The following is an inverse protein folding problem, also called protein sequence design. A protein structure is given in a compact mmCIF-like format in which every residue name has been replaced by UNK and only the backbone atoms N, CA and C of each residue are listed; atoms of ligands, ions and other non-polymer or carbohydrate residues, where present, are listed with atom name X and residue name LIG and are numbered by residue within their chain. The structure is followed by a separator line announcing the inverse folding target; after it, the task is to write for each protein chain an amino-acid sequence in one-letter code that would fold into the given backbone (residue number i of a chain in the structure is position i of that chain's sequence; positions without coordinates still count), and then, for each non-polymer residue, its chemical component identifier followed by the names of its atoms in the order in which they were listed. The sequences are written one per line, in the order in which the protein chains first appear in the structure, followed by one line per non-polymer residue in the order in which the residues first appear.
data_IF_723886440992
#
_entry.id   IF_723886440992
#
_cell.length_a   1.000
_cell.length_b   1.000
_cell.length_c   1.000
_cell.angle_alpha   90.00
_cell.angle_beta   90.00
_cell.angle_gamma   90.00
#
_symmetry.space_group_name_H-M   'P 1'
#
loop_
_entity.id
_entity.type
_entity.pdbx_description
1 polymer ?
#
# COMPACT_ATOMS: atom_id res chain seq x y z
N UNK A 1 7.85 0.58 22.12
CA UNK A 1 9.60 0.72 21.92
C UNK A 1 9.82 1.75 22.89
N UNK A 2 11.17 1.03 24.43
CA UNK A 2 11.42 1.87 25.23
C UNK A 2 11.98 3.52 24.96
N UNK A 3 11.44 3.96 25.93
CA UNK A 3 12.23 5.28 26.27
C UNK A 3 13.62 5.31 25.74
N UNK A 4 14.51 4.59 26.04
CA UNK A 4 15.99 4.89 25.91
C UNK A 4 16.21 4.07 24.04
N UNK A 5 15.47 3.78 23.97
CA UNK A 5 15.84 3.18 22.29
C UNK A 5 15.12 4.51 21.62
N UNK A 6 14.13 4.65 21.77
CA UNK A 6 14.26 6.50 21.38
C UNK A 6 15.24 7.59 21.73
N UNK A 7 15.75 7.60 22.32
CA UNK A 7 16.84 8.61 23.11
C UNK A 7 18.22 8.50 22.41
N UNK A 8 18.63 7.23 22.10
CA UNK A 8 19.93 6.38 21.70
C UNK A 8 19.57 6.96 20.14
N UNK A 9 18.16 6.61 19.27
CA UNK A 9 18.40 6.58 17.63
C UNK A 9 18.36 8.03 17.39
N UNK A 10 17.33 9.36 18.25
CA UNK A 10 17.89 10.67 18.25
C UNK A 10 19.63 10.95 18.20
N UNK A 11 19.79 10.56 19.61
CA UNK A 11 21.31 10.99 19.62
C UNK A 11 22.16 10.17 18.48
N UNK A 12 22.16 9.24 17.61
CA UNK A 12 22.33 8.79 16.76
C UNK A 12 22.21 9.72 15.02
N UNK A 13 21.08 9.92 14.62
CA UNK A 13 20.44 10.69 14.00
C UNK A 13 20.96 12.12 13.76
N UNK A 14 20.94 13.11 15.40
CA UNK A 14 21.32 14.11 15.92
C UNK A 14 23.05 14.00 15.35
N UNK A 15 24.07 13.02 15.32
CA UNK A 15 25.46 12.94 15.04
C UNK A 15 25.65 12.66 13.67
N UNK A 16 24.54 12.05 13.21
CA UNK A 16 25.06 11.98 11.43
C UNK A 16 24.64 12.90 11.11
N UNK A 17 23.43 13.84 11.52
CA UNK A 17 23.83 15.37 10.83
C UNK A 17 24.59 16.09 10.96
N UNK A 18 25.22 16.21 11.98
CA UNK A 18 26.29 17.17 12.46
C UNK A 18 28.05 16.38 11.64
N UNK A 19 27.67 15.64 11.48
CA UNK A 19 29.47 14.50 10.45
C UNK A 19 28.67 14.62 9.18
N UNK A 20 27.45 14.84 8.71
CA UNK A 20 27.05 14.87 7.13
C UNK A 20 27.39 16.50 7.19
N UNK A 21 26.88 17.62 8.07
CA UNK A 21 27.59 18.72 7.59
C UNK A 21 28.54 19.20 7.67
N UNK A 22 29.68 18.73 8.55
CA UNK A 22 30.80 18.51 8.57
C UNK A 22 31.32 17.87 7.34
N UNK A 23 31.10 16.90 6.81
CA UNK A 23 31.77 16.36 5.60
C UNK A 23 31.35 17.05 4.37
N UNK A 24 30.11 17.69 3.90
CA UNK A 24 29.89 18.48 2.76
C UNK A 24 30.37 19.85 2.99
N UNK A 25 30.68 20.80 4.44
CA UNK A 25 31.12 21.85 4.49
C UNK A 25 32.82 21.38 4.56
N UNK A 26 33.16 20.43 4.22
CA UNK A 26 34.70 19.69 3.96
C UNK A 26 34.88 19.81 2.23
N UNK A 27 34.15 19.05 1.65
CA UNK A 27 34.33 18.92 0.18
C UNK A 27 33.46 20.22 -0.39
N UNK A 28 33.21 21.33 0.27
CA UNK A 28 33.06 22.64 -0.43
C UNK A 28 34.63 23.10 -0.68
N UNK A 29 34.96 23.32 1.04
CA UNK A 29 35.94 24.07 0.51
C UNK A 29 37.43 23.03 0.56
N UNK A 30 37.53 21.70 0.19
CA UNK A 30 38.43 21.18 -0.97
C UNK A 30 37.94 21.64 -2.51
N UNK A 31 36.98 21.42 -2.86
CA UNK A 31 36.57 22.54 -4.14
C UNK A 31 36.94 23.88 -4.56
N UNK A 32 36.64 24.18 -3.17
CA UNK A 32 37.37 25.97 -3.38
C UNK A 32 38.54 25.92 -3.93
N UNK A 33 39.26 25.42 -2.71
CA UNK A 33 40.81 25.42 -2.55
C UNK A 33 41.28 24.71 -3.74
N UNK A 34 40.76 24.33 -4.79
CA UNK A 34 41.20 23.68 -6.13
C UNK A 34 41.06 24.91 -7.33
N UNK A 35 39.76 25.47 -7.00
CA UNK A 35 39.54 26.24 -7.81
C UNK A 35 40.46 27.64 -7.36
N UNK A 36 40.60 27.96 -6.60
CA UNK A 36 41.76 29.04 -5.88
C UNK A 36 43.07 28.52 -6.67
N UNK A 37 43.61 27.74 -7.14
CA UNK A 37 45.13 27.03 -7.70
C UNK A 37 44.89 27.85 -8.92
N UNK A 38 43.87 28.42 -9.59
CA UNK A 38 43.65 28.31 -10.68
C UNK A 38 44.03 30.02 -10.86
N UNK A 39 42.90 30.52 -10.25
CA UNK A 39 42.81 31.78 -9.78
C UNK A 39 42.25 32.38 -8.54
N UNK A 40 42.76 33.32 -7.71
CA UNK A 40 42.17 33.87 -6.32
C UNK A 40 40.35 34.31 -6.58
N UNK A 41 40.18 34.62 -7.89
CA UNK A 41 38.62 35.31 -7.99
C UNK A 41 37.73 33.55 -8.46
N UNK A 42 38.17 32.78 -9.40
CA UNK A 42 37.38 31.47 -9.10
C UNK A 42 37.76 30.59 -8.03
N UNK A 43 38.38 31.15 -7.44
CA UNK A 43 38.09 30.04 -5.69
C UNK A 43 36.47 30.78 -4.75
N UNK A 44 36.73 32.22 -5.09
CA UNK A 44 35.86 32.67 -4.43
C UNK A 44 34.53 32.88 -4.92
N UNK A 45 34.42 32.57 -6.61
CA UNK A 45 33.55 32.47 -7.32
C UNK A 45 32.44 30.70 -7.06
N UNK A 46 33.64 29.73 -6.91
CA UNK A 46 32.95 28.41 -7.02
C UNK A 46 32.74 28.62 -5.36
N UNK A 47 33.02 28.83 -4.42
CA UNK A 47 32.65 28.73 -3.03
C UNK A 47 30.99 29.32 -2.87
N UNK A 48 31.20 30.30 -3.33
CA UNK A 48 29.61 30.72 -3.00
C UNK A 48 28.84 30.72 -4.25
N UNK A 49 28.87 29.75 -5.31
CA UNK A 49 28.14 28.99 -6.70
C UNK A 49 27.89 27.81 -5.47
N UNK A 50 28.85 27.32 -4.82
CA UNK A 50 28.21 26.01 -3.95
C UNK A 50 27.35 26.20 -3.04
N UNK A 51 27.67 27.43 -2.26
CA UNK A 51 27.05 27.71 -1.11
C UNK A 51 25.26 27.63 -1.44
N UNK A 52 25.20 28.56 -2.36
CA UNK A 52 24.22 29.18 -2.88
C UNK A 52 23.38 27.82 -3.84
N UNK A 53 24.24 26.56 -4.70
CA UNK A 53 23.39 25.54 -4.34
C UNK A 53 22.89 24.69 -3.62
N UNK A 54 23.71 24.37 -2.40
CA UNK A 54 23.59 23.65 -1.05
C UNK A 54 22.01 24.70 -0.64
N UNK A 55 21.88 25.81 -0.01
CA UNK A 55 21.00 26.33 0.04
C UNK A 55 20.00 26.34 -0.32
N UNK A 56 19.71 26.20 -1.76
CA UNK A 56 18.47 26.21 -3.03
C UNK A 56 18.18 25.09 -2.32
N UNK A 57 19.06 23.65 -2.25
CA UNK A 57 19.00 22.51 -2.24
C UNK A 57 18.18 22.16 -0.86
N UNK A 58 18.42 22.90 0.06
CA UNK A 58 17.52 22.68 1.40
C UNK A 58 16.31 23.67 1.60
N UNK A 59 16.41 25.16 1.05
CA UNK A 59 15.30 25.84 1.14
C UNK A 59 13.97 25.40 0.85
N UNK A 60 14.63 25.12 -1.06
CA UNK A 60 13.09 24.27 -2.24
C UNK A 60 12.15 23.46 -1.40
N UNK A 61 12.64 22.47 -0.72
CA UNK A 61 12.21 21.04 -0.23
C UNK A 61 11.62 22.12 1.45
N UNK A 62 12.28 22.48 1.80
CA UNK A 62 11.59 23.28 3.00
C UNK A 62 10.14 24.00 2.55
N UNK A 63 10.57 25.41 1.76
CA UNK A 63 9.96 26.02 1.33
C UNK A 63 8.38 25.52 1.08
N UNK A 64 8.54 24.46 0.08
CA UNK A 64 7.46 23.87 -0.39
C UNK A 64 6.57 22.78 0.59
N UNK A 65 7.49 22.49 1.04
CA UNK A 65 6.82 21.90 2.75
C UNK A 65 6.01 22.53 3.65
N UNK A 66 6.20 23.66 3.87
CA UNK A 66 5.43 24.90 4.20
C UNK A 66 4.70 25.50 3.94
N UNK A 67 5.21 25.74 2.49
CA UNK A 67 3.13 26.13 1.85
C UNK A 67 2.33 24.61 1.36
N UNK A 68 2.71 23.59 2.04
CA UNK A 68 1.43 22.76 1.75
C UNK A 68 0.22 23.32 2.54
N UNK A 69 -0.57 22.73 1.89
CA UNK A 69 -2.07 23.43 2.84
C UNK A 69 -2.32 22.12 4.05
N UNK A 70 -3.29 23.17 5.11
CA UNK A 70 -3.64 22.13 6.22
C UNK A 70 -4.31 20.95 6.01
N UNK A 71 -3.46 19.57 6.56
CA UNK A 71 -4.18 18.67 6.36
C UNK A 71 -5.62 18.66 7.09
N UNK A 72 -6.72 17.82 6.21
CA UNK A 72 -7.94 17.96 6.96
C UNK A 72 -7.78 16.76 8.42
N UNK A 73 -7.69 17.40 9.27
CA UNK A 73 -7.87 16.50 10.52
C UNK A 73 -9.06 16.08 11.45
N UNK A 74 -9.62 14.19 10.90
CA UNK A 74 -10.68 13.59 11.68
C UNK A 74 -10.70 14.61 13.11
N UNK A 75 -11.52 14.92 13.58
CA UNK A 75 -11.33 15.54 14.94
C UNK A 75 -11.65 14.36 16.15
N UNK A 76 -11.03 14.70 17.76
CA UNK A 76 -11.09 13.28 18.24
C UNK A 76 -12.20 13.21 18.90
N UNK A 77 -13.35 14.04 18.83
CA UNK A 77 -14.73 13.92 19.64
C UNK A 77 -15.59 14.56 18.65
N UNK A 78 -16.58 14.18 18.45
CA UNK A 78 -17.84 14.93 18.20
C UNK A 78 -18.70 16.48 18.92
N UNK A 79 -18.28 16.11 20.07
CA UNK A 79 -18.05 17.68 20.76
C UNK A 79 -17.31 18.77 20.68
N UNK A 80 -15.85 18.41 19.75
CA UNK A 80 -15.06 19.54 19.24
C UNK A 80 -15.79 20.61 18.38
N UNK A 81 -15.36 21.67 18.86
CA UNK A 81 -16.13 23.05 17.95
C UNK A 81 -15.47 23.55 16.92
N UNK A 82 -14.43 22.56 16.16
CA UNK A 82 -14.46 22.14 14.50
C UNK A 82 -14.67 21.04 14.23
N UNK A 83 -15.92 20.79 14.77
CA UNK A 83 -16.40 19.55 14.42
C UNK A 83 -17.49 19.86 13.13
N UNK A 84 -18.13 21.01 12.99
CA UNK A 84 -19.18 21.55 11.84
C UNK A 84 -18.36 21.98 10.57
N UNK A 85 -17.45 22.54 10.77
CA UNK A 85 -16.02 23.00 9.95
C UNK A 85 -15.44 21.80 9.16
N UNK A 86 -15.42 20.64 9.85
CA UNK A 86 -14.68 19.60 9.10
C UNK A 86 -15.66 18.82 8.26
N UNK A 87 -16.81 18.61 8.85
CA UNK A 87 -18.12 17.90 8.33
C UNK A 87 -18.49 18.66 7.01
N UNK A 88 -18.10 20.33 6.65
CA UNK A 88 -18.63 21.01 5.57
C UNK A 88 -17.46 20.85 4.77
N UNK A 89 -15.90 20.48 5.18
CA UNK A 89 -14.81 20.33 4.12
C UNK A 89 -15.48 19.23 3.60
N UNK A 90 -15.48 17.95 4.48
CA UNK A 90 -15.43 16.44 4.23
C UNK A 90 -16.71 16.59 2.96
N UNK A 91 -17.72 16.89 3.18
CA UNK A 91 -18.90 17.46 2.20
C UNK A 91 -18.62 17.78 0.94
N UNK A 92 -17.75 18.57 1.22
CA UNK A 92 -17.32 19.55 -0.32
C UNK A 92 -15.95 18.69 -1.16
N UNK A 93 -15.62 18.19 -0.74
CA UNK A 93 -14.65 16.92 -1.12
C UNK A 93 -14.97 15.80 -1.25
N UNK A 94 -16.32 14.90 -0.36
CA UNK A 94 -17.14 13.89 -0.96
C UNK A 94 -17.88 14.49 -2.55
N UNK A 95 -18.69 15.76 -2.46
CA UNK A 95 -19.08 15.85 -3.91
C UNK A 95 -18.40 16.30 -4.92
N UNK A 96 -16.92 16.16 -4.73
CA UNK A 96 -15.98 15.97 -5.81
C UNK A 96 -15.45 15.07 -6.04
N UNK A 97 -15.70 13.71 -5.76
CA UNK A 97 -15.23 12.33 -5.71
C UNK A 97 -15.71 11.91 -6.75
N UNK A 98 -14.81 11.34 -7.68
CA UNK A 98 -15.23 10.77 -9.01
C UNK A 98 -15.66 9.33 -8.98
N UNK A 99 -15.49 8.97 -7.54
CA UNK A 99 -16.88 7.25 -6.91
C UNK A 99 -17.58 7.43 -6.87
N UNK A 100 -18.21 8.62 -6.48
CA UNK A 100 -19.40 8.61 -5.95
C UNK A 100 -20.58 9.31 -6.89
N UNK A 101 -21.72 8.62 -7.00
CA UNK A 101 -22.45 8.91 -8.22
C UNK A 101 -24.27 9.60 -7.39
N UNK A 102 -24.02 11.33 -7.66
CA UNK A 102 -24.57 12.02 -7.26
C UNK A 102 -24.86 11.60 -6.16
N UNK A 103 -24.15 11.68 -4.46
CA UNK A 103 -24.21 11.51 -3.35
C UNK A 103 -25.01 12.63 -3.04
N UNK A 104 -26.75 12.67 -2.44
CA UNK A 104 -26.69 13.58 -1.17
C UNK A 104 -26.33 13.52 -0.12
N UNK A 105 -26.04 14.49 0.36
CA UNK A 105 -24.59 14.39 1.77
C UNK A 105 -25.25 15.10 2.63
N UNK A 106 -26.91 15.88 2.64
CA UNK A 106 -27.53 17.12 3.80
C UNK A 106 -27.40 16.44 5.16
N UNK A 107 -26.88 15.23 5.36
CA UNK A 107 -27.54 14.57 6.72
C UNK A 107 -25.75 13.50 6.83
N UNK A 108 -26.09 13.42 8.47
CA UNK A 108 -24.52 12.84 8.50
C UNK A 108 -24.38 11.26 7.98
N UNK A 109 -25.57 10.75 8.22
CA UNK A 109 -25.75 9.18 7.58
C UNK A 109 -25.90 9.01 5.99
N UNK A 110 -25.70 9.97 5.36
CA UNK A 110 -25.55 10.36 4.08
C UNK A 110 -24.41 10.20 3.93
N UNK A 111 -23.52 10.84 4.53
CA UNK A 111 -22.01 10.95 4.37
C UNK A 111 -21.08 9.69 4.88
N UNK A 112 -21.98 9.03 5.87
CA UNK A 112 -21.70 7.52 6.35
C UNK A 112 -21.42 6.73 5.13
N UNK A 113 -23.28 7.04 4.49
CA UNK A 113 -23.38 5.97 3.60
C UNK A 113 -22.32 6.28 2.35
N UNK A 114 -22.01 7.37 1.45
CA UNK A 114 -20.85 7.60 0.56
C UNK A 114 -19.46 7.45 1.08
N UNK A 115 -19.03 7.49 2.77
CA UNK A 115 -17.95 6.80 3.07
C UNK A 115 -17.56 5.11 2.89
N UNK A 116 -18.95 4.63 3.17
CA UNK A 116 -18.76 2.89 3.30
C UNK A 116 -18.82 2.21 1.53
N UNK A 117 -19.62 3.66 0.59
CA UNK A 117 -19.30 2.53 -0.83
C UNK A 117 -17.86 3.41 -1.22
N UNK A 118 -17.19 4.44 -1.02
CA UNK A 118 -15.83 4.47 -0.93
C UNK A 118 -15.32 2.93 -0.54
N UNK A 119 -15.71 2.58 0.93
CA UNK A 119 -15.36 0.91 1.39
C UNK A 119 -15.66 0.33 0.72
N UNK A 120 -16.61 0.00 -0.24
CA UNK A 120 -16.34 -1.33 -0.60
C UNK A 120 -15.51 -1.30 -1.68
N UNK A 121 -14.89 -0.12 -2.46
CA UNK A 121 -13.60 0.31 -3.44
C UNK A 121 -12.71 -0.21 -2.67
N UNK A 122 -12.70 0.41 -1.36
CA UNK A 122 -11.23 0.02 -0.82
C UNK A 122 -10.84 -1.59 -0.58
N UNK A 123 -12.05 -2.18 -0.38
CA UNK A 123 -12.23 -3.60 0.14
C UNK A 123 -11.62 -4.66 -1.06
N UNK A 124 -12.41 -3.89 -1.99
CA UNK A 124 -11.96 -4.13 -3.54
C UNK A 124 -10.10 -4.31 -3.64
N UNK A 125 -10.03 -3.45 -3.68
CA UNK A 125 -8.35 -2.79 -3.43
C UNK A 125 -7.27 -3.95 -2.88
N UNK A 126 -7.87 -4.08 -1.35
CA UNK A 126 -7.57 -5.00 -0.68
C UNK A 126 -7.71 -6.19 -0.51
N UNK A 127 -8.44 -6.82 -1.42
CA UNK A 127 -8.75 -8.09 -1.67
C UNK A 127 -7.39 -8.23 -2.95
N UNK A 128 -7.87 -7.66 -3.76
CA UNK A 128 -6.57 -7.67 -5.40
C UNK A 128 -5.39 -7.95 -4.92
N UNK A 129 -4.62 -6.88 -4.21
CA UNK A 129 -3.49 -7.01 -3.22
C UNK A 129 -3.04 -7.99 -2.66
N UNK A 130 -3.67 -8.61 -1.61
CA UNK A 130 -3.74 -9.88 -1.02
C UNK A 130 -3.81 -11.04 -1.71
N UNK A 131 -4.70 -10.97 -2.85
CA UNK A 131 -4.43 -11.97 -3.93
C UNK A 131 -3.16 -12.05 -4.42
N UNK A 132 -2.88 -11.00 -5.08
CA UNK A 132 -1.14 -10.91 -5.36
C UNK A 132 -0.67 -11.17 -4.89
N UNK A 133 0.18 -10.84 -3.22
CA UNK A 133 0.84 -11.07 -2.67
C UNK A 133 0.92 -12.67 -2.23
N UNK A 134 -0.08 -13.24 -2.17
CA UNK A 134 -0.31 -14.51 -1.72
C UNK A 134 0.17 -15.61 -2.44
N UNK A 135 0.05 -14.79 -4.03
CA UNK A 135 0.31 -15.77 -5.24
C UNK A 135 1.57 -15.55 -5.66
N UNK A 136 2.17 -14.63 -5.62
CA UNK A 136 3.30 -13.72 -5.49
C UNK A 136 4.54 -14.26 -4.08
N UNK A 137 4.40 -14.60 -3.33
CA UNK A 137 4.69 -15.10 -2.27
C UNK A 137 4.92 -16.76 -2.50
N UNK A 138 4.05 -16.97 -2.66
CA UNK A 138 4.00 -18.63 -3.20
C UNK A 138 5.14 -18.96 -4.33
N UNK A 139 5.40 -17.81 -5.35
CA UNK A 139 6.47 -18.25 -6.10
C UNK A 139 7.88 -17.79 -5.32
N UNK A 140 7.86 -17.09 -4.23
CA UNK A 140 9.17 -16.52 -3.90
C UNK A 140 9.56 -17.17 -2.56
N UNK A 141 10.00 -18.24 -2.42
CA UNK A 141 10.68 -18.88 -1.65
C UNK A 141 12.01 -18.13 -0.64
N UNK A 142 12.52 -17.02 -1.34
CA UNK A 142 13.35 -16.23 -0.65
C UNK A 142 12.93 -15.92 0.31
N UNK A 143 12.56 -15.47 1.39
CA UNK A 143 12.03 -14.85 2.66
C UNK A 143 12.35 -13.27 2.90
N UNK A 144 13.49 -12.78 2.20
CA UNK A 144 14.09 -11.63 2.45
C UNK A 144 13.62 -10.62 1.36
N UNK A 145 13.47 -11.24 0.16
CA UNK A 145 13.39 -10.59 -0.99
C UNK A 145 11.87 -10.53 -1.01
N UNK A 146 11.29 -11.53 -0.28
CA UNK A 146 9.30 -11.48 -0.26
C UNK A 146 8.89 -10.92 0.53
N UNK A 147 9.82 -10.40 1.54
CA UNK A 147 9.42 -9.21 2.53
C UNK A 147 9.32 -7.81 1.47
N UNK A 148 10.65 -7.16 1.60
CA UNK A 148 10.27 -6.26 0.54
C UNK A 148 9.01 -6.21 -0.59
N UNK A 149 9.00 -6.93 -1.07
CA UNK A 149 8.03 -6.97 -2.33
C UNK A 149 6.83 -6.67 -1.92
N UNK A 150 6.46 -7.59 -0.40
CA UNK A 150 5.21 -7.72 0.56
C UNK A 150 4.91 -5.98 0.76
N UNK A 151 5.97 -5.93 1.23
CA UNK A 151 5.74 -3.94 1.72
C UNK A 151 5.83 -2.86 1.30
N UNK A 152 6.07 -3.69 -0.29
CA UNK A 152 6.00 -2.43 -1.52
C UNK A 152 4.51 -2.27 -1.98
N UNK A 153 4.46 -3.70 -1.76
CA UNK A 153 2.59 -3.74 -2.26
C UNK A 153 1.49 -3.79 -1.18
N UNK A 154 2.11 -3.36 -0.03
CA UNK A 154 0.99 -3.16 1.08
C UNK A 154 1.01 -1.57 0.92
N UNK A 155 2.16 -1.00 0.55
CA UNK A 155 2.43 0.67 0.42
C UNK A 155 1.79 1.22 -0.66
N UNK A 156 2.03 0.56 -1.74
CA UNK A 156 0.92 1.12 -3.01
C UNK A 156 -0.34 0.93 -2.96
N UNK A 157 -0.73 -0.05 -2.09
CA UNK A 157 -2.29 -0.51 -1.46
C UNK A 157 -2.57 0.88 -0.78
N UNK A 158 -1.72 0.73 0.41
CA UNK A 158 -2.32 2.16 1.40
C UNK A 158 -2.44 3.03 0.68
N UNK A 159 -1.74 3.84 -0.36
CA UNK A 159 -1.75 4.82 -1.00
C UNK A 159 -3.07 5.11 -1.52
N UNK A 160 -2.85 3.71 -2.68
CA UNK A 160 -4.74 3.46 -3.25
C UNK A 160 -5.66 3.91 -2.78
N UNK A 161 -5.64 3.23 -1.31
CA UNK A 161 -7.18 3.63 -0.55
C UNK A 161 -7.01 4.62 -0.05
N UNK A 162 -6.02 5.53 -0.02
CA UNK A 162 -5.80 7.29 0.76
C UNK A 162 -6.52 7.87 -0.66
N UNK A 163 -5.99 7.68 -1.99
CA UNK A 163 -6.31 8.19 -3.37
C UNK A 163 -8.41 7.95 -3.48
N UNK A 164 -8.78 6.57 -3.30
CA UNK A 164 -10.28 6.67 -3.30
C UNK A 164 -10.78 7.77 -2.38
N UNK A 165 -10.77 7.87 -1.32
CA UNK A 165 -10.59 8.38 -0.06
C UNK A 165 -10.81 9.92 -0.20
N UNK A 166 -9.47 10.50 -0.28
CA UNK A 166 -9.05 11.58 -0.56
C UNK A 166 -8.85 12.24 -1.96
N UNK A 167 -8.97 11.90 -3.32
CA UNK A 167 -8.60 12.10 -4.31
C UNK A 167 -7.12 12.49 -4.59
N UNK A 168 -6.69 13.33 -3.48
CA UNK A 168 -5.19 13.96 -4.19
C UNK A 168 -4.46 13.71 -2.52
N UNK A 169 -4.11 13.39 -2.14
CA UNK A 169 -3.76 13.09 -0.47
C UNK A 169 -2.53 13.98 -0.39
N UNK A 170 -2.10 14.28 0.65
CA UNK A 170 -1.25 15.63 0.92
C UNK A 170 -0.19 14.93 1.78
N UNK A 171 1.16 14.95 2.02
CA UNK A 171 2.11 14.24 1.83
C UNK A 171 2.10 14.39 4.14
N UNK A 172 1.40 15.54 4.31
CA UNK A 172 1.65 15.01 5.99
C UNK A 172 0.10 14.13 5.96
N UNK A 173 -1.17 13.88 5.49
CA UNK A 173 -2.44 13.18 5.34
C UNK A 173 -1.38 11.98 5.41
N UNK A 174 -0.71 11.78 4.31
CA UNK A 174 0.22 10.68 3.81
C UNK A 174 1.14 10.04 5.17
N UNK A 175 1.52 10.97 5.38
CA UNK A 175 2.44 10.64 6.95
C UNK A 175 1.74 9.95 7.95
N UNK A 176 0.81 10.83 8.39
CA UNK A 176 -0.09 10.24 8.92
C UNK A 176 -1.29 9.20 9.40
N UNK A 177 -1.33 8.65 7.89
CA UNK A 177 -2.09 7.62 7.56
C UNK A 177 -1.04 6.44 7.80
N UNK A 178 0.14 6.28 7.05
CA UNK A 178 1.21 5.44 7.35
C UNK A 178 1.76 5.41 8.35
N UNK A 179 2.04 6.47 9.31
CA UNK A 179 2.46 6.37 10.62
C UNK A 179 1.24 5.34 11.69
N UNK A 180 0.00 5.62 11.61
CA UNK A 180 -1.18 4.97 12.67
C UNK A 180 -1.33 3.64 11.94
N UNK A 181 -1.31 3.20 10.57
CA UNK A 181 -1.53 2.17 9.83
C UNK A 181 -0.36 1.16 10.59
N UNK A 182 1.00 1.65 10.46
CA UNK A 182 2.30 0.89 10.97
C UNK A 182 2.64 0.66 12.60
N UNK A 183 1.85 1.66 12.99
CA UNK A 183 1.89 1.33 14.52
C UNK A 183 0.80 0.29 14.73
N UNK A 184 -0.66 0.40 14.30
CA UNK A 184 -1.94 -0.36 14.33
C UNK A 184 -1.04 -1.34 14.14
N UNK A 185 -0.48 -1.66 12.53
CA UNK A 185 -0.06 -3.46 12.67
C UNK A 185 0.93 -3.81 13.53
N UNK A 186 2.19 -3.28 13.55
CA UNK A 186 2.99 -3.82 14.63
C UNK A 186 2.55 -4.17 16.16
N UNK A 187 1.60 -3.37 16.48
CA UNK A 187 0.73 -3.61 17.76
C UNK A 187 -0.13 -4.95 17.55
N UNK A 188 -0.64 -4.63 16.75
CA UNK A 188 -1.72 -5.72 16.09
C UNK A 188 -0.93 -7.22 15.78
N UNK A 189 0.47 -7.04 15.73
CA UNK A 189 1.16 -8.36 15.42
C UNK A 189 1.43 -9.22 17.16
N UNK A 190 1.38 -8.71 17.82
CA UNK A 190 1.16 -9.28 19.62
C UNK A 190 -0.30 -9.80 19.73
N UNK A 191 -1.39 -9.69 19.40
CA UNK A 191 -2.27 -10.10 19.27
C UNK A 191 -2.99 -11.43 18.79
N UNK A 192 -1.93 -12.26 17.54
CA UNK A 192 -2.26 -13.08 16.93
C UNK A 192 -1.59 -14.40 17.80
N UNK A 193 -2.65 -14.66 18.14
CA UNK A 193 -2.41 -16.68 18.42
C UNK A 193 -3.65 -17.27 17.81
N UNK A 194 -3.90 -17.05 16.34
CA UNK A 194 -4.46 -17.77 15.70
C UNK A 194 -3.66 -18.16 14.75
N UNK A 195 -3.60 -19.73 14.94
CA UNK A 195 -3.06 -20.91 13.77
C UNK A 195 -3.91 -20.61 13.03
N UNK A 196 -3.30 -19.90 11.95
CA UNK A 196 -4.11 -19.47 10.54
C UNK A 196 -4.19 -20.56 9.76
N UNK A 197 -3.14 -21.23 10.20
CA UNK A 197 -2.21 -22.48 9.50
C UNK A 197 -3.94 -23.98 9.68
N UNK A 198 -3.98 -23.91 10.71
CA UNK A 198 -4.87 -24.94 11.06
C UNK A 198 -6.16 -24.54 9.86
N UNK A 199 -6.63 -23.53 9.98
CA UNK A 199 -8.34 -23.01 9.21
C UNK A 199 -7.72 -22.80 8.17
N UNK A 200 -6.29 -22.41 7.28
CA UNK A 200 -6.51 -22.26 5.92
C UNK A 200 -5.92 -24.10 5.27
N UNK A 201 -5.40 -24.47 5.75
CA UNK A 201 -4.75 -25.84 4.99
C UNK A 201 -5.70 -26.63 4.55
N UNK A 202 -6.73 -26.71 4.91
CA UNK A 202 -8.09 -27.61 4.30
C UNK A 202 -8.80 -26.71 3.30
N UNK A 203 -8.50 -25.70 3.15
CA UNK A 203 -9.20 -24.65 1.81
C UNK A 203 -8.09 -24.77 0.90
N UNK A 204 -6.87 -25.16 1.09
CA UNK A 204 -6.18 -24.66 0.04
C UNK A 204 -5.21 -26.37 -0.32
N UNK A 205 -5.63 -27.59 0.55
CA UNK A 205 -5.83 -28.91 -0.14
C UNK A 205 -7.01 -29.07 -0.80
N UNK A 206 -8.37 -28.83 -0.64
CA UNK A 206 -9.41 -29.02 -1.71
C UNK A 206 -9.30 -28.43 -2.84
N UNK A 207 -9.11 -27.16 -2.72
CA UNK A 207 -8.65 -26.02 -3.88
C UNK A 207 -7.70 -26.42 -5.17
N UNK A 208 -6.62 -26.96 -4.68
CA UNK A 208 -5.53 -28.13 -5.59
C UNK A 208 -5.81 -29.40 -5.95
N UNK A 209 -6.29 -30.23 -5.25
CA UNK A 209 -7.00 -31.42 -5.59
C UNK A 209 -7.88 -31.56 -6.59
N UNK A 210 -9.08 -30.68 -6.41
CA UNK A 210 -10.05 -30.41 -7.11
C UNK A 210 -9.70 -29.80 -8.80
N UNK A 211 -8.65 -29.02 -8.73
CA UNK A 211 -8.03 -28.18 -9.57
C UNK A 211 -7.51 -28.96 -10.63
N UNK A 212 -6.05 -30.03 -10.14
CA UNK A 212 -4.92 -30.46 -10.44
C UNK A 212 -5.75 -32.06 -10.57
N UNK A 213 -6.91 -32.49 -10.24
CA UNK A 213 -7.53 -33.69 -10.49
C UNK A 213 -6.33 -34.82 -9.67
N UNK A 214 -7.04 -35.94 -9.42
CA UNK A 214 -6.88 -36.93 -8.36
C UNK A 214 -5.93 -38.26 -9.32
N UNK A 215 -5.62 -37.88 -10.29
CA UNK A 215 -5.28 -39.21 -11.63
C UNK A 215 -4.03 -39.09 -11.98
N UNK A 216 -2.94 -38.29 -11.84
CA UNK A 216 -1.53 -37.82 -11.92
C UNK A 216 -0.63 -38.32 -11.23
N UNK A 217 0.22 -40.10 -11.51
CA UNK A 217 0.88 -40.67 -10.52
C UNK A 217 2.30 -39.50 -10.92
N UNK A 218 3.05 -39.96 -9.46
CA UNK A 218 4.26 -38.88 -9.40
C UNK A 218 3.93 -36.88 -8.91
N UNK A 219 2.84 -36.46 -8.78
CA UNK A 219 2.54 -35.27 -8.75
C UNK A 219 2.11 -34.80 -6.81
N UNK A 220 2.06 -35.78 -6.15
CA UNK A 220 2.35 -35.49 -4.66
C UNK A 220 3.32 -34.35 -4.43
N UNK A 221 4.34 -34.67 -4.68
CA UNK A 221 5.07 -33.63 -4.23
C UNK A 221 5.12 -32.01 -4.97
N UNK A 222 5.00 -32.40 -5.70
CA UNK A 222 4.43 -30.81 -6.58
C UNK A 222 3.17 -30.27 -5.95
N UNK A 223 2.14 -30.75 -5.10
CA UNK A 223 0.81 -30.39 -4.60
C UNK A 223 1.04 -30.38 -3.30
N UNK A 224 2.15 -31.04 -2.98
CA UNK A 224 2.47 -30.44 -1.49
C UNK A 224 3.52 -29.28 -1.01
N UNK A 225 4.24 -29.29 -2.15
CA UNK A 225 4.95 -27.67 -2.09
C UNK A 225 4.51 -26.75 -2.72
N UNK A 226 3.36 -26.49 -3.29
CA UNK A 226 2.47 -25.93 -3.88
C UNK A 226 1.87 -25.45 -2.43
N UNK A 227 0.83 -26.38 -1.81
CA UNK A 227 -0.29 -26.04 -0.41
C UNK A 227 1.19 -25.46 0.58
N UNK A 228 2.67 -26.16 0.52
CA UNK A 228 3.21 -25.10 1.63
C UNK A 228 3.17 -24.16 1.12
N UNK A 229 3.97 -23.48 0.00
CA UNK A 229 3.84 -22.30 -0.58
C UNK A 229 2.86 -21.41 -0.34
N UNK A 230 1.57 -21.90 -0.98
CA UNK A 230 0.07 -20.96 -0.28
C UNK A 230 0.09 -21.04 1.12
N UNK A 231 0.39 -21.97 1.76
CA UNK A 231 0.28 -21.32 3.22
C UNK A 231 1.01 -20.28 3.55
N UNK A 232 2.34 -20.42 3.36
CA UNK A 232 3.20 -19.48 3.88
C UNK A 232 2.73 -17.99 3.11
N UNK A 233 1.94 -18.08 1.48
CA UNK A 233 1.53 -16.51 0.99
C UNK A 233 -0.13 -16.30 1.87
N UNK A 234 -0.74 -17.23 2.73
CA UNK A 234 -1.59 -16.62 3.32
C UNK A 234 -1.69 -16.21 4.15
N UNK A 235 -0.02 -16.15 4.94
CA UNK A 235 -0.14 -15.43 6.21
C UNK A 235 0.06 -14.13 5.58
N UNK A 236 1.06 -13.78 4.54
CA UNK A 236 1.53 -12.51 4.06
C UNK A 236 0.12 -12.03 3.70
N UNK A 237 -0.94 -12.39 3.22
CA UNK A 237 -2.56 -12.36 2.45
C UNK A 237 -2.70 -11.80 3.61
N UNK A 238 -2.88 -12.46 4.62
CA UNK A 238 -4.12 -12.15 6.03
C UNK A 238 -3.57 -10.63 6.82
N UNK A 239 -2.00 -10.53 7.13
CA UNK A 239 -1.42 -9.12 7.28
C UNK A 239 -1.68 -8.28 6.33
N UNK A 240 -1.56 -8.24 5.04
CA UNK A 240 -1.90 -7.55 3.79
C UNK A 240 -3.55 -6.70 3.62
N UNK A 241 -4.68 -7.80 4.15
CA UNK A 241 -5.67 -7.49 4.41
C UNK A 241 -6.09 -6.49 5.79
N UNK A 242 -5.24 -6.55 7.16
CA UNK A 242 -5.52 -6.45 8.38
C UNK A 242 -4.86 -4.93 7.99
N UNK A 243 -3.64 -4.87 7.22
CA UNK A 243 -3.45 -3.28 6.81
C UNK A 243 -4.18 -2.79 5.67
N UNK A 244 -4.75 -3.43 4.82
CA UNK A 244 -6.26 -2.71 4.48
C UNK A 244 -6.83 -2.46 4.39
N UNK A 245 -7.73 -3.17 5.66
CA UNK A 245 -8.87 -2.54 6.52
C UNK A 245 -8.53 -1.43 7.40
N UNK A 246 -6.76 -1.75 7.93
CA UNK A 246 -6.85 -0.29 8.81
C UNK A 246 -6.99 0.91 8.39
N UNK A 247 -5.87 0.78 6.98
CA UNK A 247 -5.90 2.00 6.52
C UNK A 247 -7.28 2.57 5.74
N UNK A 248 -8.44 1.69 5.33
CA UNK A 248 -9.88 1.92 5.11
C UNK A 248 -10.62 2.19 6.65
N UNK A 249 -10.30 1.88 7.62
CA UNK A 249 -10.83 2.28 9.20
C UNK A 249 -10.00 3.94 9.28
N UNK A 250 -9.20 4.61 9.10
CA UNK A 250 -8.63 5.44 9.52
C UNK A 250 -9.21 6.37 7.86
N UNK A 251 -9.16 6.20 6.97
CA UNK A 251 -9.61 7.29 6.20
C UNK A 251 -11.32 7.29 5.58
N UNK A 252 -12.25 5.96 5.74
CA UNK A 252 -13.72 6.59 5.86
C UNK A 252 -14.47 6.33 7.50
N UNK A 253 -13.68 7.05 8.70
CA UNK A 253 -14.01 7.53 9.41
C UNK A 253 -14.45 9.06 9.98
N UNK A 254 -15.89 9.62 10.58
CA UNK A 254 -15.82 10.69 10.44
C UNK A 254 -15.06 11.15 11.59
N UNK A 255 -14.81 10.33 12.80
CA UNK A 255 -14.25 10.73 14.31
C UNK A 255 -12.69 10.37 13.86
N UNK A 256 -11.90 10.56 14.44
CA UNK A 256 -10.57 9.61 14.87
C UNK A 256 -10.78 8.48 15.50
N UNK A 257 -10.53 7.36 15.18
CA UNK A 257 -11.23 5.70 15.36
C UNK A 257 -9.93 5.12 16.44
N UNK A 258 -10.06 4.51 17.38
CA UNK A 258 -9.57 4.41 19.06
C UNK A 258 -8.43 3.09 18.27
N UNK A 259 -7.19 3.14 18.34
CA UNK A 259 -6.64 2.21 17.76
C UNK A 259 -6.78 0.40 18.38
N UNK A 260 -7.36 0.59 20.04
CA UNK A 260 -7.40 -1.00 19.89
C UNK A 260 -8.81 -1.09 18.56
N UNK A 261 -9.72 -0.72 18.57
CA UNK A 261 -11.05 -0.93 17.44
C UNK A 261 -10.74 -1.27 16.18
N UNK A 262 -9.71 -0.60 15.89
CA UNK A 262 -9.23 -0.40 14.83
C UNK A 262 -8.92 -1.73 14.59
N UNK A 263 -7.78 -1.95 15.38
CA UNK A 263 -6.77 -3.60 15.13
C UNK A 263 -8.26 -4.50 15.10
N UNK A 264 -9.09 -4.81 16.13
CA UNK A 264 -9.90 -5.45 16.63
C UNK A 264 -10.99 -5.50 15.11
N UNK A 265 -11.21 -4.71 14.22
CA UNK A 265 -12.12 -4.84 13.52
C UNK A 265 -11.48 -5.06 12.31
N UNK A 266 -10.08 -5.14 11.60
CA UNK A 266 -9.38 -5.16 10.89
C UNK A 266 -8.72 -6.70 11.19
N UNK A 267 -8.88 -7.07 12.49
CA UNK A 267 -8.34 -8.96 12.59
C UNK A 267 -10.01 -9.71 12.08
N UNK A 268 -11.07 -9.26 12.69
CA UNK A 268 -12.40 -9.69 12.22
C UNK A 268 -12.27 -9.71 10.71
N UNK A 269 -12.05 -8.62 10.39
CA UNK A 269 -12.69 -8.65 8.96
C UNK A 269 -11.74 -9.10 7.89
N UNK A 270 -10.44 -9.11 8.39
CA UNK A 270 -9.79 -9.95 7.70
C UNK A 270 -9.84 -11.80 7.97
N UNK A 271 -10.20 -12.18 8.72
CA UNK A 271 -10.52 -13.26 9.13
C UNK A 271 -11.89 -13.63 7.75
N UNK A 272 -12.40 -12.64 8.06
CA UNK A 272 -14.16 -12.96 6.83
C UNK A 272 -12.81 -13.21 5.81
N UNK A 273 -12.50 -12.18 5.18
CA UNK A 273 -12.09 -12.31 3.61
C UNK A 273 -11.16 -13.40 3.59
N UNK A 274 -10.19 -13.88 4.51
CA UNK A 274 -9.15 -15.24 3.77
C UNK A 274 -9.52 -16.33 3.68
N UNK A 275 -10.62 -17.02 3.66
CA UNK A 275 -11.01 -18.30 3.10
C UNK A 275 -11.30 -17.97 1.43
N UNK A 276 -12.28 -17.08 1.05
CA UNK A 276 -12.58 -16.59 -0.21
C UNK A 276 -11.43 -16.57 -1.14
N UNK A 277 -10.08 -15.90 -0.45
CA UNK A 277 -8.86 -15.49 -1.06
C UNK A 277 -7.87 -16.65 -1.68
N UNK A 278 -7.87 -17.88 -0.09
CA UNK A 278 -7.69 -18.52 -0.12
C UNK A 278 -7.57 -19.59 -1.56
N UNK A 279 -9.01 -19.83 -1.75
CA UNK A 279 -9.93 -20.92 -2.47
C UNK A 279 -9.39 -20.30 -3.74
N UNK A 280 -9.94 -19.03 -4.02
CA UNK A 280 -9.62 -18.42 -5.41
C UNK A 280 -7.79 -18.97 -5.58
N UNK A 281 -6.59 -18.31 -4.63
CA UNK A 281 -5.50 -18.51 -5.17
C UNK A 281 -4.74 -20.02 -5.24
N UNK A 282 -5.74 -20.96 -4.63
CA UNK A 282 -5.96 -22.47 -4.81
C UNK A 282 -6.27 -23.05 -6.06
N UNK A 283 -7.62 -22.46 -6.55
CA UNK A 283 -7.71 -22.73 -7.74
C UNK A 283 -6.99 -22.16 -9.00
N UNK A 284 -6.79 -20.98 -8.91
CA UNK A 284 -5.43 -20.18 -10.09
C UNK A 284 -4.27 -20.95 -9.94
N UNK A 285 -3.49 -21.19 -9.11
CA UNK A 285 -2.20 -22.22 -8.52
C UNK A 285 -2.97 -23.38 -9.40
N UNK A 286 -4.00 -24.12 -8.55
CA UNK A 286 -3.77 -25.51 -9.22
C UNK A 286 -4.50 -25.78 -10.88
N UNK A 287 -4.82 -24.71 -11.10
CA UNK A 287 -5.46 -24.78 -12.87
C UNK A 287 -4.02 -24.37 -13.61
N UNK A 288 -2.92 -23.61 -13.33
CA UNK A 288 -1.60 -23.73 -13.74
C UNK A 288 -0.77 -24.92 -13.96
N UNK A 289 -1.38 -25.25 -12.45
CA UNK A 289 0.06 -26.67 -12.36
C UNK A 289 -0.66 -27.22 -13.40
N UNK A 290 -2.28 -27.77 -13.60
CA UNK A 290 -2.78 -28.72 -14.19
C UNK A 290 -2.32 -28.37 -15.50
N UNK A 291 -2.24 -27.30 -16.08
CA UNK A 291 -1.98 -27.07 -17.77
C UNK A 291 -0.39 -26.78 -17.86
N UNK A 292 0.15 -26.96 -16.65
CA UNK A 292 1.95 -27.30 -17.05
C UNK A 292 2.08 -28.60 -16.68
N UNK A 293 1.19 -29.50 -15.93
CA UNK A 293 1.47 -31.04 -15.76
C UNK A 293 0.57 -31.69 -17.16
N UNK A 294 -0.03 -31.34 -17.86
CA UNK A 294 -0.83 -31.79 -19.02
C UNK A 294 0.35 -31.69 -19.87
N UNK A 295 0.88 -32.73 -20.50
CA UNK A 295 1.67 -33.30 -21.44
C UNK A 295 3.07 -34.15 -20.74
N UNK A 296 3.76 -34.06 -19.70
CA UNK A 296 5.05 -34.49 -19.91
C UNK A 296 5.50 -34.91 -18.29
N UNK A 297 5.47 -36.50 -18.17
CA UNK A 297 6.04 -37.46 -17.07
C UNK A 297 7.62 -37.00 -16.63
N UNK A 298 6.96 -35.93 -15.24
CA UNK A 298 8.48 -35.09 -14.66
C UNK A 298 9.49 -35.82 -14.29
N UNK A 299 10.62 -36.45 -15.05
CA UNK A 299 11.79 -37.08 -14.82
C UNK A 299 12.48 -35.62 -13.94
N UNK A 300 12.78 -36.24 -12.82
CA UNK A 300 13.42 -35.39 -12.13
C UNK A 300 13.01 -34.34 -11.07
N UNK A 301 13.74 -34.10 -9.43
CA UNK A 301 13.54 -33.32 -8.84
C UNK A 301 13.31 -31.81 -9.03
N UNK A 302 14.86 -31.61 -10.03
CA UNK A 302 14.83 -29.95 -9.79
C UNK A 302 14.16 -29.49 -10.89
N UNK A 303 13.09 -30.52 -11.93
CA UNK A 303 12.38 -29.95 -13.19
C UNK A 303 10.89 -29.87 -12.20
N UNK A 304 10.68 -30.19 -11.26
CA UNK A 304 9.46 -30.15 -10.17
C UNK A 304 9.16 -28.28 -9.81
N UNK A 305 10.81 -28.26 -8.92
CA UNK A 305 10.59 -26.46 -8.02
C UNK A 305 10.19 -25.85 -9.73
N UNK A 306 10.97 -26.05 -10.78
CA UNK A 306 10.81 -25.10 -11.68
C UNK A 306 9.61 -24.85 -12.50
N UNK A 307 8.88 -26.11 -12.33
CA UNK A 307 7.65 -25.60 -12.99
C UNK A 307 6.57 -25.42 -12.48
N UNK A 308 6.52 -25.86 -10.72
CA UNK A 308 5.69 -24.75 -9.83
C UNK A 308 5.91 -23.43 -9.58
N UNK A 309 7.64 -23.10 -9.59
CA UNK A 309 7.69 -21.76 -9.57
C UNK A 309 7.13 -20.87 -10.90
N UNK A 310 7.40 -21.63 -12.22
CA UNK A 310 6.88 -21.15 -13.51
C UNK A 310 5.08 -20.89 -13.50
N UNK A 311 4.62 -22.01 -13.00
CA UNK A 311 2.55 -21.77 -12.85
C UNK A 311 2.46 -20.77 -11.90
N UNK A 312 2.93 -20.63 -10.69
CA UNK A 312 2.71 -20.18 -9.82
C UNK A 312 2.86 -18.04 -10.92
N UNK A 313 4.11 -18.29 -11.31
CA UNK A 313 4.43 -16.70 -11.93
C UNK A 313 3.51 -16.75 -12.72
N UNK A 314 3.08 -17.28 -13.61
CA UNK A 314 1.87 -17.23 -14.69
C UNK A 314 0.69 -16.84 -13.69
N UNK A 315 0.24 -17.74 -12.94
CA UNK A 315 -0.89 -16.75 -11.85
C UNK A 315 -0.86 -15.60 -11.84
N UNK A 316 0.27 -15.23 -10.85
CA UNK A 316 0.53 -14.23 -10.41
C UNK A 316 0.71 -12.97 -11.48
N UNK A 317 1.28 -13.31 -12.62
CA UNK A 317 1.30 -12.50 -14.16
C UNK A 317 -0.09 -12.30 -14.42
N UNK A 318 -1.51 -13.02 -14.56
CA UNK A 318 -2.73 -13.06 -14.47
C UNK A 318 -3.05 -12.10 -13.86
N UNK A 319 -2.92 -12.26 -11.90
CA UNK A 319 -3.59 -11.37 -11.02
C UNK A 319 -3.12 -9.64 -11.47
N UNK A 320 -1.93 -9.92 -11.64
CA UNK A 320 -1.68 -8.25 -12.15
C UNK A 320 -2.04 -8.10 -13.10
N UNK A 321 -2.09 -8.62 -14.30
CA UNK A 321 -2.69 -8.00 -15.43
C UNK A 321 -3.72 -7.69 -15.41
N UNK A 322 -4.86 -8.68 -14.94
CA UNK A 322 -6.63 -7.95 -14.32
C UNK A 322 -6.75 -6.90 -13.41
N UNK A 323 -5.35 -6.56 -12.14
CA UNK A 323 -5.66 -5.60 -11.43
C UNK A 323 -5.20 -4.43 -12.16
N UNK A 324 -3.96 -4.27 -13.70
CA UNK A 324 -3.73 -2.73 -14.16
C UNK A 324 -4.62 -2.80 -15.10
N UNK A 325 -5.64 -3.93 -15.76
CA UNK A 325 -6.79 -3.28 -16.73
C UNK A 325 -8.00 -2.97 -16.18
N UNK A 326 -8.69 -3.36 -14.99
CA UNK A 326 -9.11 -2.68 -13.98
C UNK A 326 -9.17 -1.46 -13.68
N UNK A 327 -7.45 -1.33 -13.08
CA UNK A 327 -7.38 -0.04 -12.69
C UNK A 327 -7.42 1.42 -13.60
N UNK A 328 -7.23 0.81 -15.00
CA UNK A 328 -6.76 1.68 -16.39
C UNK A 328 -8.58 1.83 -16.74
N UNK A 329 -9.28 0.74 -16.44
CA UNK A 329 -10.89 1.17 -16.60
C UNK A 329 -11.41 1.90 -16.03
N UNK A 330 -10.93 2.34 -14.48
CA UNK A 330 -11.18 3.41 -13.61
C UNK A 330 -10.47 4.58 -14.04
N UNK A 331 -9.27 4.72 -14.57
CA UNK A 331 -8.38 5.95 -14.56
C UNK A 331 -9.40 6.72 -16.20
N UNK A 332 -9.48 5.33 -16.91
CA UNK A 332 -10.47 5.66 -18.08
C UNK A 332 -11.40 6.56 -18.03
N UNK A 333 -12.30 6.18 -17.06
CA UNK A 333 -13.42 6.59 -16.46
C UNK A 333 -13.28 7.93 -16.00
N UNK A 334 -12.61 8.25 -14.88
CA UNK A 334 -12.14 9.71 -14.53
C UNK A 334 -11.81 10.09 -15.34
N UNK A 335 -10.88 9.81 -16.04
CA UNK A 335 -10.13 10.82 -17.53
C UNK A 335 -11.56 11.61 -18.08
N UNK A 336 -12.36 10.90 -18.44
CA UNK A 336 -13.84 10.67 -19.18
C UNK A 336 -14.79 11.84 -18.09
N UNK A 337 -14.81 11.69 -17.09
CA UNK A 337 -15.38 12.83 -16.60
C UNK A 337 -14.86 14.20 -15.89
N UNK A 338 -13.32 14.17 -16.10
CA UNK A 338 -12.71 15.18 -15.78
C UNK A 338 -12.68 16.31 -17.21
N UNK A 339 -12.40 15.45 -18.78
CA UNK A 339 -13.03 15.83 -19.62
C UNK A 339 -14.40 16.57 -19.59
N UNK A 340 -15.68 16.16 -19.38
CA UNK A 340 -17.18 16.44 -19.03
C UNK A 340 -16.99 17.59 -17.83
N UNK A 341 -16.92 17.61 -16.96
CA UNK A 341 -16.03 18.35 -16.05
C UNK A 341 -15.62 19.79 -16.64
N UNK A 342 -14.32 19.90 -17.40
CA UNK A 342 -13.65 21.13 -18.16
C UNK A 342 -14.58 20.97 -19.03
N UNK A 343 -15.48 21.02 -19.43
CA UNK A 343 -17.12 21.07 -20.25
C UNK A 343 -17.94 22.14 -20.13
N UNK A 344 -18.04 21.36 -18.23
CA UNK A 344 -18.71 22.19 -18.11
C UNK A 344 -18.78 23.40 -17.33
N UNK A 345 -17.53 23.68 -16.69
CA UNK A 345 -17.01 24.80 -16.25
C UNK A 345 -16.95 26.17 -17.51
N UNK A 346 -15.93 24.91 -18.41
CA UNK A 346 -15.62 26.28 -19.32
C UNK A 346 -17.74 26.56 -20.17
N UNK A 347 -18.24 25.93 -20.09
CA UNK A 347 -19.63 26.65 -20.59
C UNK A 347 -20.32 28.06 -19.41
N UNK A 348 -20.02 27.48 -18.17
CA UNK A 348 -20.15 28.52 -17.36
C UNK A 348 -19.77 30.03 -17.52
N UNK A 349 -18.52 29.64 -17.77
CA UNK A 349 -17.58 31.30 -18.34
C UNK A 349 -17.60 31.63 -19.68
N UNK A 350 -18.13 31.00 -20.47
CA UNK A 350 -18.63 31.12 -21.88
C UNK A 350 -20.18 31.88 -21.79
N UNK A 351 -20.70 31.74 -21.20
CA UNK A 351 -22.30 32.19 -20.53
C UNK A 351 -22.30 33.32 -20.01
N UNK A 352 -21.62 34.30 -19.41
CA UNK A 352 -21.66 35.76 -19.04
C UNK A 352 -21.59 36.58 -19.46
#
# INVERSE_FOLDING_TARGET
MGSSVRRWLIALGVGFLILFTLFVVNQIAQLAALAERVSPALGQFTLWTLVALCALCLFVPLYLVLRLPRTLVPPVSETDPGFPCYLQQLRQRLRRNPHLHQPELDTREQIEAALAELGEKADEVTRQTALQVLVSTAVLQNGSLDALAVLVAQSRMVYRIATIYYQRPGLLELVRLYSNVAACTFLARQLEDIDLAEFVQPLISVGLTSAVGSAVPGTARVVSLATESLLQGSANAFLTLRVGVIAKGYCGSVVLPSRPAVIRSATLQATKMIPSLVREASKQVGSALAKALRGRVVEGGAGVVRKVSEAIKGAAGEVSKGASQAAAGVWSKVRRGRKQQYKVDRKQDEGQ
#
